data_IF_895709918240
#
_entry.id   IF_895709918240
#
_cell.length_a   1.000
_cell.length_b   1.000
_cell.length_c   1.000
_cell.angle_alpha   90.00
_cell.angle_beta   90.00
_cell.angle_gamma   90.00
#
_symmetry.space_group_name_H-M   'P 1'
#
loop_
_entity.id
_entity.type
_entity.pdbx_description
1 polymer ?
#
# COMPACT_ATOMS: atom_id res chain seq x y z
N UNK A 1 2.42 -10.83 -39.38
CA UNK A 1 1.46 -11.23 -40.60
C UNK A 1 2.21 -11.83 -41.16
N UNK A 2 3.46 -11.78 -42.08
CA UNK A 2 3.96 -12.46 -42.99
C UNK A 2 4.30 -13.74 -42.75
N UNK A 3 4.75 -14.36 -41.64
CA UNK A 3 5.16 -15.43 -41.45
C UNK A 3 3.56 -16.75 -41.28
N UNK A 4 2.43 -16.16 -41.34
CA UNK A 4 1.64 -16.76 -41.09
C UNK A 4 0.81 -16.53 -42.62
N UNK A 5 1.22 -15.83 -43.57
CA UNK A 5 0.82 -15.68 -44.77
C UNK A 5 -0.64 -15.75 -44.87
N UNK A 6 -1.37 -15.12 -43.72
CA UNK A 6 -2.45 -14.54 -43.93
C UNK A 6 -3.32 -13.47 -45.24
N UNK A 7 -2.32 -13.69 -46.15
CA UNK A 7 -2.87 -12.48 -47.07
C UNK A 7 -2.99 -11.09 -46.51
N UNK A 8 -3.97 -9.95 -47.40
CA UNK A 8 -4.81 -8.80 -47.49
C UNK A 8 -6.09 -8.83 -46.56
N UNK A 9 -6.69 -8.42 -46.08
CA UNK A 9 -8.09 -8.28 -45.81
C UNK A 9 -8.42 -7.38 -47.14
N UNK A 10 -9.52 -7.80 -47.72
CA UNK A 10 -10.46 -6.98 -48.60
C UNK A 10 -10.20 -5.54 -49.06
N UNK A 11 -10.21 -5.04 -49.64
CA UNK A 11 -10.24 -3.46 -49.38
C UNK A 11 -11.29 -2.46 -48.46
N UNK A 12 -12.55 -2.98 -48.69
CA UNK A 12 -13.88 -2.59 -48.08
C UNK A 12 -13.29 -3.39 -46.23
N UNK A 13 -12.45 -3.70 -45.49
CA UNK A 13 -12.31 -3.54 -44.41
C UNK A 13 -11.97 -2.49 -43.81
N UNK A 14 -11.36 -1.66 -44.35
CA UNK A 14 -10.51 -0.32 -43.98
C UNK A 14 -12.07 0.63 -44.48
N UNK A 15 -12.68 0.57 -45.33
CA UNK A 15 -13.45 1.66 -45.38
C UNK A 15 -14.78 2.12 -44.25
N UNK A 16 -14.45 3.35 -43.74
CA UNK A 16 -15.68 3.58 -42.80
C UNK A 16 -17.52 2.95 -42.75
N UNK A 17 -18.08 2.58 -42.00
CA UNK A 17 -19.23 1.99 -41.74
C UNK A 17 -19.93 3.86 -41.74
N UNK A 18 -21.08 3.33 -42.13
CA UNK A 18 -22.37 4.30 -41.97
C UNK A 18 -23.95 3.53 -41.87
N UNK A 19 -24.62 3.56 -40.65
CA UNK A 19 -25.31 3.65 -40.18
C UNK A 19 -26.68 4.09 -39.89
N UNK A 20 -28.00 3.93 -39.81
CA UNK A 20 -28.86 4.32 -39.19
C UNK A 20 -29.85 3.71 -38.09
N UNK A 21 -29.32 2.58 -37.87
CA UNK A 21 -29.26 1.66 -36.10
C UNK A 21 -28.91 1.95 -35.46
N UNK A 22 -30.04 2.15 -34.10
CA UNK A 22 -29.54 3.02 -33.49
C UNK A 22 -28.46 2.11 -32.48
N UNK A 23 -27.43 2.87 -32.22
CA UNK A 23 -26.53 2.41 -31.76
C UNK A 23 -25.56 3.05 -30.62
N UNK A 24 -25.50 2.34 -29.22
CA UNK A 24 -24.41 3.23 -28.16
C UNK A 24 -23.06 2.90 -28.38
N UNK A 25 -22.33 3.75 -27.98
CA UNK A 25 -20.48 4.07 -28.16
C UNK A 25 -20.49 4.33 -26.85
N UNK A 26 -19.77 3.24 -26.02
CA UNK A 26 -18.96 3.57 -24.71
C UNK A 26 -17.38 3.46 -24.94
N UNK A 27 -16.76 4.27 -24.32
CA UNK A 27 -15.25 4.49 -24.16
C UNK A 27 -14.57 4.94 -22.62
N UNK A 28 -13.80 4.76 -22.51
CA UNK A 28 -13.01 4.65 -21.51
C UNK A 28 -12.19 5.84 -21.31
N UNK A 29 -11.72 7.22 -20.73
CA UNK A 29 -11.13 8.21 -21.15
C UNK A 29 -9.71 7.44 -21.30
N UNK A 30 -9.09 6.83 -20.56
CA UNK A 30 -7.89 5.93 -20.38
C UNK A 30 -7.79 5.12 -21.76
N UNK A 31 -8.62 4.23 -22.36
CA UNK A 31 -8.61 3.22 -23.20
C UNK A 31 -7.50 3.35 -24.13
N UNK A 32 -6.48 2.27 -23.89
CA UNK A 32 -5.52 2.49 -25.40
C UNK A 32 -5.60 1.23 -26.08
N UNK A 33 -6.60 1.13 -26.04
CA UNK A 33 -6.57 -0.30 -27.69
C UNK A 33 -7.73 0.17 -28.37
N UNK A 34 -8.51 1.07 -27.79
CA UNK A 34 -9.32 1.34 -28.06
C UNK A 34 -10.26 2.42 -28.12
N UNK A 35 -9.61 4.09 -28.49
CA UNK A 35 -9.23 5.50 -27.65
C UNK A 35 -10.41 6.30 -28.12
N UNK A 36 -10.94 6.95 -27.06
CA UNK A 36 -12.17 7.78 -27.26
C UNK A 36 -12.09 8.61 -28.79
N UNK A 37 -10.98 8.91 -29.27
CA UNK A 37 -11.46 9.42 -30.68
C UNK A 37 -11.48 8.11 -31.77
N UNK A 38 -11.37 7.58 -31.67
CA UNK A 38 -11.94 6.36 -32.39
C UNK A 38 -13.57 5.85 -32.42
N UNK A 39 -14.02 6.17 -31.22
CA UNK A 39 -15.23 5.97 -30.86
C UNK A 39 -16.29 7.18 -31.46
N UNK A 40 -15.85 8.40 -31.16
CA UNK A 40 -16.40 9.74 -31.52
C UNK A 40 -16.34 9.07 -33.28
N UNK A 41 -15.23 8.87 -33.95
CA UNK A 41 -15.30 9.03 -35.59
C UNK A 41 -15.96 8.16 -36.02
N UNK A 42 -16.36 7.32 -35.25
CA UNK A 42 -17.49 5.75 -35.88
C UNK A 42 -18.79 6.77 -35.25
N UNK A 43 -20.00 7.08 -34.63
CA UNK A 43 -20.20 8.02 -34.03
C UNK A 43 -21.11 9.60 -35.11
N UNK A 44 -19.72 10.01 -35.63
CA UNK A 44 -19.94 10.95 -36.33
C UNK A 44 -20.55 10.06 -37.94
N UNK A 45 -20.51 8.92 -38.26
CA UNK A 45 -21.02 8.63 -39.92
C UNK A 45 -22.47 7.46 -39.00
N UNK A 46 -23.13 7.76 -37.77
CA UNK A 46 -24.26 6.70 -37.64
C UNK A 46 -25.01 8.05 -37.05
N UNK A 47 -26.62 7.88 -38.15
CA UNK A 47 -27.17 9.29 -38.18
C UNK A 47 -28.38 9.12 -36.36
N UNK A 48 -27.94 7.92 -35.60
CA UNK A 48 -28.86 7.39 -34.59
C UNK A 48 -27.73 6.47 -33.61
N UNK A 49 -26.47 7.52 -32.87
CA UNK A 49 -26.14 6.89 -31.99
C UNK A 49 -25.96 8.03 -30.54
N UNK A 50 -25.77 7.22 -29.44
CA UNK A 50 -25.19 8.00 -28.34
C UNK A 50 -23.85 7.37 -28.12
N UNK A 51 -23.41 8.42 -28.01
CA UNK A 51 -21.78 8.56 -27.23
C UNK A 51 -21.99 8.46 -25.97
N UNK A 52 -21.08 8.21 -24.89
CA UNK A 52 -20.56 8.26 -23.59
C UNK A 52 -19.19 7.56 -23.51
N UNK A 53 -18.40 8.78 -23.15
CA UNK A 53 -17.06 8.94 -22.44
C UNK A 53 -16.89 8.82 -20.56
N UNK A 54 -16.42 7.83 -20.37
CA UNK A 54 -16.37 7.73 -18.76
C UNK A 54 -15.15 8.19 -18.50
N UNK A 55 -15.19 8.81 -17.44
CA UNK A 55 -13.89 9.43 -16.22
C UNK A 55 -13.31 8.15 -15.72
N UNK A 56 -11.41 7.99 -15.80
CA UNK A 56 -11.16 7.33 -14.91
C UNK A 56 -11.13 5.80 -15.56
N UNK A 57 -11.92 5.52 -16.24
CA UNK A 57 -12.02 3.91 -16.69
C UNK A 57 -11.07 3.98 -18.42
N UNK A 58 -10.69 2.62 -18.60
CA UNK A 58 -9.68 2.01 -19.30
C UNK A 58 -10.81 1.16 -20.63
N UNK A 59 -9.93 -0.32 -20.90
CA UNK A 59 -10.41 -0.75 -21.80
C UNK A 59 -11.83 -1.62 -21.47
N UNK A 60 -12.92 -1.84 -22.18
CA UNK A 60 -14.16 -2.36 -21.57
C UNK A 60 -14.92 -1.80 -20.72
N UNK A 61 -15.30 -0.02 -21.29
CA UNK A 61 -16.28 0.34 -20.57
C UNK A 61 -17.42 -0.02 -19.95
N UNK A 62 -18.55 -0.98 -21.17
CA UNK A 62 -19.80 -1.46 -20.52
C UNK A 62 -19.76 -2.28 -19.67
N UNK A 63 -18.94 -2.66 -18.88
CA UNK A 63 -18.63 -3.83 -17.55
C UNK A 63 -18.46 -3.12 -16.10
N UNK A 64 -17.80 -1.65 -16.70
CA UNK A 64 -16.44 -1.37 -15.56
C UNK A 64 -17.29 -0.55 -14.47
N UNK A 65 -18.39 -0.60 -14.02
CA UNK A 65 -19.02 -0.24 -12.59
C UNK A 65 -20.60 -0.18 -13.11
N UNK A 66 -21.42 0.41 -11.76
CA UNK A 66 -22.82 0.69 -12.30
C UNK A 66 -23.22 1.24 -13.29
N UNK A 67 -22.73 2.82 -13.44
CA UNK A 67 -22.60 3.96 -13.91
C UNK A 67 -23.09 3.37 -15.70
N UNK A 68 -21.65 2.93 -16.27
CA UNK A 68 -21.72 2.09 -17.64
C UNK A 68 -22.28 1.03 -17.70
N UNK A 69 -22.89 0.29 -16.78
CA UNK A 69 -23.60 -1.20 -16.86
C UNK A 69 -24.99 -0.44 -17.20
N UNK A 70 -25.61 0.47 -16.56
CA UNK A 70 -26.81 1.07 -15.94
C UNK A 70 -27.42 1.88 -17.45
N UNK A 71 -26.22 2.57 -18.25
CA UNK A 71 -27.00 3.07 -19.30
C UNK A 71 -26.66 1.70 -20.41
N UNK A 72 -26.03 1.12 -20.37
CA UNK A 72 -25.77 -0.22 -21.49
C UNK A 72 -27.14 -1.38 -21.32
N UNK A 73 -27.85 -0.80 -20.04
CA UNK A 73 -29.55 -1.72 -19.94
C UNK A 73 -29.83 -0.87 -20.25
N UNK A 74 -30.42 0.34 -19.88
CA UNK A 74 -31.33 0.98 -20.20
C UNK A 74 -31.32 1.90 -22.08
N UNK A 75 -30.11 1.76 -22.48
CA UNK A 75 -30.20 1.58 -24.06
C UNK A 75 -30.94 0.37 -24.59
N UNK A 76 -30.57 -0.97 -24.00
CA UNK A 76 -30.63 -2.34 -24.77
C UNK A 76 -32.51 -2.72 -23.98
N UNK A 77 -32.89 -1.92 -23.39
CA UNK A 77 -34.56 -1.84 -22.69
C UNK A 77 -35.17 -1.13 -23.83
N UNK A 78 -34.78 0.19 -24.18
CA UNK A 78 -34.67 0.91 -24.85
C UNK A 78 -34.52 2.03 -25.97
N UNK A 79 -33.60 1.05 -27.42
CA UNK A 79 -32.61 2.18 -27.71
C UNK A 79 -32.93 3.01 -29.10
N UNK A 80 -33.94 3.69 -28.19
CA UNK A 80 -34.92 4.92 -29.21
C UNK A 80 -34.71 6.11 -28.53
N UNK A 81 -34.82 5.74 -27.24
CA UNK A 81 -34.10 6.75 -26.21
C UNK A 81 -32.82 7.18 -25.52
N UNK A 82 -31.71 8.37 -25.25
CA UNK A 82 -30.99 8.31 -25.17
C UNK A 82 -30.91 8.14 -23.26
N UNK A 83 -30.03 7.24 -23.20
CA UNK A 83 -30.13 6.71 -21.87
C UNK A 83 -29.72 7.93 -20.92
N UNK A 84 -29.96 7.75 -19.63
CA UNK A 84 -29.96 9.00 -18.54
C UNK A 84 -28.08 8.34 -18.19
N UNK A 85 -27.56 9.72 -18.25
CA UNK A 85 -26.39 9.47 -17.94
C UNK A 85 -25.92 10.42 -16.88
N UNK A 86 -26.90 10.85 -15.97
CA UNK A 86 -26.13 12.07 -14.83
C UNK A 86 -25.09 10.75 -14.03
N UNK A 87 -24.95 10.09 -13.61
CA UNK A 87 -24.25 9.26 -12.99
C UNK A 87 -22.57 9.46 -13.46
N UNK A 88 -22.72 9.81 -14.53
CA UNK A 88 -21.10 10.25 -15.27
C UNK A 88 -20.30 11.07 -14.49
N UNK A 89 -21.51 12.21 -13.83
CA UNK A 89 -20.85 13.00 -13.32
C UNK A 89 -19.80 12.97 -11.87
N UNK A 90 -20.48 11.87 -11.56
CA UNK A 90 -20.06 11.61 -9.97
C UNK A 90 -19.13 10.59 -10.36
N UNK A 91 -18.21 10.12 -11.62
CA UNK A 91 -16.88 9.61 -11.02
C UNK A 91 -15.90 10.65 -11.36
N UNK A 92 -14.71 9.96 -11.39
CA UNK A 92 -13.74 10.69 -11.06
C UNK A 92 -12.20 10.26 -11.09
N UNK A 93 -10.90 10.33 -11.94
CA UNK A 93 -9.88 9.69 -11.51
C UNK A 93 -9.53 8.17 -10.69
N UNK A 94 -9.07 7.62 -11.36
CA UNK A 94 -8.48 6.33 -10.95
C UNK A 94 -8.29 6.68 -9.26
N UNK A 95 -8.20 6.22 -8.17
CA UNK A 95 -7.10 6.33 -7.08
C UNK A 95 -6.36 5.57 -7.24
N UNK A 96 -4.73 6.59 -7.33
CA UNK A 96 -3.54 5.65 -6.70
C UNK A 96 -3.09 5.52 -5.32
N UNK A 97 -3.42 4.21 -5.18
CA UNK A 97 -2.73 4.37 -3.50
C UNK A 97 -1.31 2.95 -3.66
N UNK A 98 -0.71 3.90 -2.53
CA UNK A 98 0.62 2.32 -2.28
C UNK A 98 0.30 1.81 -1.62
N UNK A 99 0.77 0.88 -1.18
CA UNK A 99 0.99 -0.15 0.28
C UNK A 99 1.02 0.70 1.32
N UNK A 100 2.48 1.44 1.11
CA UNK A 100 2.66 2.55 2.45
C UNK A 100 1.48 3.40 2.45
N UNK A 101 0.45 3.83 1.49
CA UNK A 101 -0.58 4.92 1.73
C UNK A 101 -1.73 3.87 2.49
N UNK A 102 -2.00 2.79 1.76
CA UNK A 102 -3.21 2.46 3.04
C UNK A 102 -2.66 1.86 3.80
N UNK A 103 -1.09 1.87 4.41
CA UNK A 103 -0.99 1.88 6.09
C UNK A 103 -0.94 2.99 6.56
N UNK A 104 -0.33 3.96 6.06
CA UNK A 104 -0.29 5.55 6.34
C UNK A 104 -1.67 5.99 7.07
N UNK A 105 -2.97 5.79 5.95
CA UNK A 105 -4.23 5.48 6.57
C UNK A 105 -5.23 4.92 7.49
N UNK A 106 -4.10 4.19 7.95
CA UNK A 106 -4.50 2.86 8.88
C UNK A 106 -4.59 3.07 9.99
N UNK A 107 -5.30 4.00 10.76
CA UNK A 107 -4.89 4.66 12.30
C UNK A 107 -4.53 3.72 13.29
N UNK A 108 -3.31 2.86 13.16
CA UNK A 108 -2.95 2.23 14.49
C UNK A 108 -3.05 2.80 15.85
N UNK A 109 -3.78 1.79 16.74
CA UNK A 109 -4.39 2.04 17.70
C UNK A 109 -3.12 1.41 18.61
N UNK A 110 -2.64 1.98 19.68
CA UNK A 110 -1.90 1.88 20.47
C UNK A 110 -2.13 1.69 21.73
N UNK A 111 -2.14 0.39 22.55
CA UNK A 111 -2.10 0.14 23.55
C UNK A 111 -0.88 -0.27 24.64
N UNK A 112 -1.20 0.18 26.38
CA UNK A 112 -0.59 -0.59 27.14
C UNK A 112 -0.34 -1.67 26.99
N UNK A 113 0.78 -1.84 27.45
CA UNK A 113 1.31 -3.43 28.11
C UNK A 113 2.48 -3.13 29.11
N UNK A 114 2.19 -3.87 29.58
CA UNK A 114 3.23 -4.49 31.50
C UNK A 114 3.69 -6.37 30.35
N UNK A 115 5.52 -5.57 30.76
CA UNK A 115 6.61 -7.07 30.64
C UNK A 115 7.67 -7.41 32.28
N UNK A 116 6.55 -8.43 32.77
CA UNK A 116 7.39 -8.53 34.38
C UNK A 116 8.55 -9.28 33.83
N UNK A 117 8.72 -10.17 33.13
CA UNK A 117 10.13 -10.63 32.73
C UNK A 117 11.25 -9.84 32.41
N UNK A 118 11.00 -8.77 31.54
CA UNK A 118 12.08 -7.66 31.14
C UNK A 118 12.05 -6.40 32.28
N UNK A 119 10.81 -6.35 33.14
CA UNK A 119 10.54 -5.45 34.38
C UNK A 119 10.41 -3.59 33.28
N UNK A 120 9.56 -3.95 32.16
CA UNK A 120 9.32 -2.54 31.36
C UNK A 120 7.68 -2.71 30.78
N UNK A 121 6.99 -1.55 31.09
CA UNK A 121 6.09 -1.03 30.40
C UNK A 121 6.21 -0.21 29.22
N UNK A 122 5.29 0.20 28.37
CA UNK A 122 4.99 0.66 27.19
C UNK A 122 3.87 0.59 26.20
N UNK A 123 3.76 1.13 25.10
CA UNK A 123 3.03 0.51 23.86
C UNK A 123 3.22 -0.56 22.84
N UNK A 124 2.14 -0.59 22.27
CA UNK A 124 2.51 -1.81 20.92
C UNK A 124 1.00 -2.02 20.19
N UNK A 125 0.67 -1.65 19.15
CA UNK A 125 0.00 -2.11 18.35
C UNK A 125 -1.18 -2.86 19.11
N UNK A 126 -2.72 -2.54 19.09
CA UNK A 126 -3.62 -3.23 19.34
C UNK A 126 -4.02 -4.72 19.18
N UNK A 127 -3.77 -4.35 17.64
CA UNK A 127 -3.95 -5.55 16.62
C UNK A 127 -3.01 -6.34 16.29
N UNK A 128 -1.69 -6.19 17.30
CA UNK A 128 -0.32 -7.00 17.03
C UNK A 128 -0.49 -8.37 18.35
N UNK A 129 -0.10 -9.57 17.83
CA UNK A 129 0.03 -10.58 18.07
C UNK A 129 1.24 -10.56 19.31
N UNK A 130 1.80 -11.06 20.46
CA UNK A 130 2.65 -11.27 21.30
C UNK A 130 3.04 -12.74 21.08
N UNK A 131 3.85 -12.70 20.08
CA UNK A 131 4.94 -14.26 19.74
C UNK A 131 5.42 -15.30 21.12
N UNK A 132 6.32 -13.61 21.74
CA UNK A 132 7.17 -14.25 22.61
C UNK A 132 7.30 -12.38 23.74
N UNK A 133 7.56 -12.93 25.47
CA UNK A 133 7.16 -11.79 25.86
C UNK A 133 8.17 -10.22 25.45
N UNK A 134 7.64 -9.27 25.21
CA UNK A 134 7.98 -8.31 24.50
C UNK A 134 8.25 -8.32 23.07
N UNK A 135 7.75 -9.19 21.96
CA UNK A 135 7.79 -9.36 20.74
C UNK A 135 6.74 -9.45 20.28
N UNK A 136 5.96 -8.34 19.55
CA UNK A 136 4.71 -8.32 18.64
C UNK A 136 4.92 -7.95 17.19
N UNK A 137 3.86 -8.90 16.73
CA UNK A 137 3.69 -9.15 15.42
C UNK A 137 2.82 -8.88 14.43
N UNK A 138 2.47 -8.10 13.39
CA UNK A 138 1.41 -7.91 12.88
C UNK A 138 1.20 -9.13 12.44
N UNK A 139 1.38 -10.15 11.36
CA UNK A 139 0.89 -11.30 11.30
C UNK A 139 -0.38 -11.17 10.47
N UNK A 140 0.02 -10.25 9.47
CA UNK A 140 -1.23 -9.67 8.37
C UNK A 140 -1.40 -11.14 7.04
N UNK A 141 -0.55 -12.03 7.29
CA UNK A 141 -0.29 -13.16 5.87
C UNK A 141 1.38 -13.85 6.82
N UNK A 142 1.19 -14.99 6.38
CA UNK A 142 2.47 -15.98 6.44
C UNK A 142 3.86 -15.93 6.25
N UNK A 143 3.84 -14.65 4.84
CA UNK A 143 5.23 -13.55 4.71
C UNK A 143 5.20 -12.36 5.29
N UNK A 144 3.92 -11.97 5.94
CA UNK A 144 4.66 -10.70 6.66
C UNK A 144 5.60 -10.85 8.02
N UNK A 145 6.66 -10.02 7.71
CA UNK A 145 7.62 -10.27 8.70
C UNK A 145 7.99 -8.99 9.54
N UNK A 146 6.63 -7.82 9.58
CA UNK A 146 6.74 -6.99 10.30
C UNK A 146 6.25 -7.43 11.99
N UNK A 147 7.41 -6.80 12.29
CA UNK A 147 7.60 -7.24 14.26
C UNK A 147 8.04 -6.22 14.93
N UNK A 148 7.71 -5.86 16.07
CA UNK A 148 8.25 -4.60 16.88
C UNK A 148 8.79 -5.83 18.12
N UNK A 149 9.90 -5.70 18.41
CA UNK A 149 10.92 -6.03 19.66
C UNK A 149 10.57 -4.80 20.39
N UNK A 150 10.27 -4.63 21.75
CA UNK A 150 10.72 -4.07 23.01
C UNK A 150 10.95 -4.83 23.98
N UNK A 151 12.52 -4.64 24.60
CA UNK A 151 13.00 -5.53 25.57
C UNK A 151 13.66 -4.91 26.61
N UNK A 152 14.56 -5.23 27.61
CA UNK A 152 15.37 -4.42 28.34
C UNK A 152 16.42 -5.24 29.24
N UNK A 153 17.55 -5.45 29.61
CA UNK A 153 18.15 -6.58 29.94
C UNK A 153 18.62 -5.18 31.18
N UNK A 154 19.44 -6.31 32.05
CA UNK A 154 20.12 -5.80 33.76
C UNK A 154 21.13 -5.13 33.16
N UNK A 155 21.99 -4.06 34.43
CA UNK A 155 22.73 -3.42 34.13
C UNK A 155 24.37 -4.45 33.61
N UNK A 156 24.88 -4.35 32.87
CA UNK A 156 26.27 -5.03 32.33
C UNK A 156 26.29 -5.34 31.15
N UNK A 157 25.39 -5.30 30.58
CA UNK A 157 25.35 -5.97 28.97
C UNK A 157 24.91 -4.45 28.25
N UNK A 158 25.92 -3.76 27.95
CA UNK A 158 25.97 -2.71 26.64
C UNK A 158 25.24 -2.56 25.75
N UNK A 159 25.12 -1.57 24.83
CA UNK A 159 24.91 -1.46 23.95
C UNK A 159 25.53 -2.21 22.51
N UNK A 160 26.70 -2.01 22.40
CA UNK A 160 27.78 -3.27 21.60
C UNK A 160 28.13 -3.98 21.50
N UNK A 161 27.74 -4.67 22.95
CA UNK A 161 27.20 -6.70 23.14
C UNK A 161 26.18 -6.51 22.40
N UNK A 162 25.13 -6.03 22.62
CA UNK A 162 23.72 -6.97 21.98
C UNK A 162 23.54 -6.22 21.21
N UNK A 163 24.01 -5.56 20.03
CA UNK A 163 24.41 -5.44 18.72
C UNK A 163 25.32 -6.48 18.06
N UNK A 164 26.60 -6.75 18.55
CA UNK A 164 26.92 -7.96 17.93
C UNK A 164 26.27 -9.00 18.27
N UNK A 165 24.95 -9.83 19.66
CA UNK A 165 24.64 -10.44 19.61
C UNK A 165 23.36 -10.80 18.69
N UNK A 166 22.55 -9.50 18.37
CA UNK A 166 21.58 -9.39 17.34
C UNK A 166 22.12 -9.68 15.76
N UNK A 167 22.98 -8.99 16.05
CA UNK A 167 23.55 -9.20 14.49
C UNK A 167 23.99 -10.44 13.70
N UNK A 168 23.89 -10.96 14.73
CA UNK A 168 24.73 -12.85 14.63
C UNK A 168 23.25 -13.30 14.52
N UNK A 169 22.21 -12.94 15.29
CA UNK A 169 20.80 -13.50 15.40
C UNK A 169 20.39 -13.53 14.16
N UNK A 170 20.04 -11.69 13.35
CA UNK A 170 19.02 -11.58 12.46
C UNK A 170 20.04 -11.92 10.96
N UNK A 171 21.32 -12.69 11.73
CA UNK A 171 22.23 -12.62 10.08
C UNK A 171 22.72 -12.04 9.27
N UNK A 172 22.85 -10.56 9.87
CA UNK A 172 23.84 -9.13 9.37
C UNK A 172 25.10 -9.68 8.78
N UNK A 173 25.36 -9.02 7.83
CA UNK A 173 26.80 -9.46 7.28
C UNK A 173 27.92 -8.05 8.08
N UNK A 174 27.34 -7.63 8.60
CA UNK A 174 28.16 -6.43 9.84
C UNK A 174 27.54 -5.48 11.00
N UNK A 175 28.33 -5.75 11.77
CA UNK A 175 27.48 -4.86 12.81
C UNK A 175 27.05 -3.79 12.50
N UNK A 176 26.19 -2.75 12.05
CA UNK A 176 25.67 -1.77 12.05
C UNK A 176 26.20 -0.38 12.69
N UNK A 177 26.56 0.63 11.80
CA UNK A 177 26.80 1.54 12.54
C UNK A 177 25.61 2.68 12.97
N UNK A 178 25.91 3.25 13.99
CA UNK A 178 24.96 4.30 14.31
C UNK A 178 24.81 5.00 13.52
N UNK A 179 23.62 4.80 13.43
CA UNK A 179 22.99 6.06 12.35
C UNK A 179 22.34 7.65 12.62
N UNK A 180 21.94 7.71 14.03
CA UNK A 180 21.45 8.89 14.43
C UNK A 180 21.44 8.37 16.30
N UNK A 181 20.49 9.96 16.55
CA UNK A 181 20.43 10.00 17.83
C UNK A 181 18.52 10.51 18.18
N UNK A 182 18.23 9.97 18.76
CA UNK A 182 16.70 9.87 19.46
C UNK A 182 16.32 10.96 20.32
N UNK A 183 16.11 12.25 21.08
CA UNK A 183 15.51 12.43 22.14
C UNK A 183 14.46 12.35 21.85
N UNK A 184 14.02 10.99 22.95
CA UNK A 184 12.31 10.94 23.98
C UNK A 184 11.90 11.73 24.40
N UNK A 185 10.21 11.93 24.88
CA UNK A 185 9.53 13.03 25.15
C UNK A 185 9.94 13.12 26.97
N UNK A 186 10.44 11.72 27.53
CA UNK A 186 11.30 11.88 29.01
C UNK A 186 12.91 12.44 28.87
N UNK A 187 13.42 12.74 27.93
CA UNK A 187 14.67 13.72 27.79
C UNK A 187 15.48 12.71 27.68
N UNK A 188 14.83 11.25 27.38
CA UNK A 188 16.72 10.38 26.96
C UNK A 188 17.20 10.37 25.53
N UNK A 189 17.59 10.34 25.63
CA UNK A 189 18.88 9.53 24.11
C UNK A 189 19.16 8.53 23.93
N UNK A 190 18.60 8.27 22.87
CA UNK A 190 18.34 7.25 22.32
C UNK A 190 19.33 6.91 21.08
N UNK A 191 20.28 6.12 21.18
CA UNK A 191 20.99 5.72 19.98
C UNK A 191 20.43 4.35 19.20
N UNK A 192 20.45 5.28 17.91
CA UNK A 192 19.73 4.28 16.54
C UNK A 192 20.50 4.31 15.69
N UNK A 193 20.32 2.53 14.97
CA UNK A 193 20.97 1.99 14.10
C UNK A 193 19.84 1.50 13.11
N UNK A 194 20.82 1.32 11.59
CA UNK A 194 19.87 0.83 10.94
C UNK A 194 20.52 -0.21 9.94
N UNK A 195 19.68 -0.90 9.36
CA UNK A 195 20.19 -2.15 9.02
C UNK A 195 19.11 -3.03 7.84
N UNK A 196 19.56 -3.84 7.40
CA UNK A 196 18.81 -4.73 6.41
C UNK A 196 18.73 -6.06 6.23
N UNK A 197 17.92 -6.78 6.51
CA UNK A 197 17.95 -8.37 6.06
C UNK A 197 17.19 -8.80 5.12
N UNK A 198 17.66 -9.69 4.05
CA UNK A 198 16.90 -10.00 2.97
C UNK A 198 15.76 -9.03 2.37
N UNK A 199 16.17 -7.81 2.32
CA UNK A 199 15.71 -6.59 1.96
C UNK A 199 14.41 -5.77 2.89
N UNK A 200 14.44 -6.20 3.76
CA UNK A 200 13.14 -6.00 4.87
C UNK A 200 14.01 -4.93 5.49
N UNK A 201 13.95 -3.90 5.62
CA UNK A 201 15.09 -2.85 6.82
C UNK A 201 14.06 -2.98 8.42
N UNK A 202 15.62 -2.80 9.13
CA UNK A 202 15.52 -3.06 10.57
C UNK A 202 15.89 -1.80 11.17
N UNK A 203 15.19 -1.18 11.78
CA UNK A 203 15.85 -0.29 12.63
C UNK A 203 15.44 -0.61 14.34
N UNK A 204 16.88 -0.10 14.99
CA UNK A 204 17.02 -0.36 15.98
C UNK A 204 17.02 1.10 16.68
N UNK A 205 16.65 0.82 18.22
CA UNK A 205 17.14 2.19 19.15
C UNK A 205 17.71 1.51 20.61
N UNK A 206 18.59 1.74 20.75
CA UNK A 206 19.37 1.90 22.68
C UNK A 206 19.52 2.95 23.63
N UNK A 207 19.23 2.71 24.39
CA UNK A 207 18.97 3.63 25.60
C UNK A 207 19.90 2.93 27.08
N UNK A 208 20.90 3.32 27.34
CA UNK A 208 21.22 2.58 28.39
C UNK A 208 21.42 3.92 29.42
N UNK A 209 21.25 3.04 31.06
CA UNK A 209 20.99 3.75 32.61
C UNK A 209 21.48 2.80 33.56
N UNK A 210 21.72 3.34 34.75
CA UNK A 210 21.97 2.37 35.82
C UNK A 210 21.61 1.21 36.10
N UNK A 211 20.43 0.75 35.81
CA UNK A 211 19.78 0.26 35.86
C UNK A 211 19.51 -1.30 34.43
N UNK A 212 20.03 -0.53 33.24
CA UNK A 212 20.44 -1.28 32.54
C UNK A 212 20.02 -0.89 30.83
N UNK A 213 20.14 -1.70 30.03
CA UNK A 213 19.60 -1.31 28.09
C UNK A 213 18.40 -1.56 28.17
N UNK A 214 18.06 -0.57 27.24
CA UNK A 214 16.70 -0.89 26.83
C UNK A 214 16.89 -0.84 25.70
N UNK A 215 15.92 -1.73 24.55
CA UNK A 215 15.87 -2.16 23.32
C UNK A 215 14.88 -1.66 22.90
N UNK A 216 14.64 -1.28 21.63
CA UNK A 216 13.31 -1.59 20.45
C UNK A 216 14.19 -1.85 19.30
N UNK A 217 13.37 -2.61 18.58
CA UNK A 217 13.74 -3.00 17.08
C UNK A 217 12.63 -2.87 16.49
N UNK A 218 12.17 -2.58 15.24
CA UNK A 218 11.16 -2.57 14.20
C UNK A 218 11.73 -3.43 12.79
N UNK A 219 11.34 -4.32 12.82
CA UNK A 219 11.24 -4.70 11.31
C UNK A 219 9.97 -4.40 10.39
N UNK A 220 10.18 -4.32 9.58
CA UNK A 220 8.89 -4.14 8.09
C UNK A 220 9.49 -4.11 7.09
N UNK A 221 8.49 -4.23 5.90
CA UNK A 221 8.95 -4.03 4.18
C UNK A 221 8.99 -3.07 4.25
N UNK A 222 10.01 -2.06 3.26
CA UNK A 222 10.86 -1.32 2.99
C UNK A 222 9.60 -0.25 2.57
N UNK A 223 8.42 -0.48 1.62
CA UNK A 223 7.15 0.62 1.48
C UNK A 223 6.73 0.91 2.39
N UNK A 224 6.67 0.53 3.52
CA UNK A 224 6.19 0.97 5.01
C UNK A 224 6.68 1.00 6.25
N UNK A 225 8.18 1.09 6.32
CA UNK A 225 8.83 1.37 6.98
C UNK A 225 8.98 2.97 7.61
N UNK A 226 8.80 3.68 6.67
CA UNK A 226 8.54 5.20 7.14
C UNK A 226 7.29 5.46 8.12
N UNK A 227 6.45 4.69 7.38
CA UNK A 227 4.82 5.22 8.31
C UNK A 227 4.76 4.02 9.05
N UNK A 228 5.33 3.20 9.57
CA UNK A 228 5.92 2.32 10.83
C UNK A 228 6.76 3.12 11.89
N UNK A 229 7.32 3.76 11.98
CA UNK A 229 8.68 4.20 11.52
C UNK A 229 8.23 5.70 12.77
N UNK A 230 7.39 6.37 12.18
CA UNK A 230 6.60 7.18 13.07
C UNK A 230 5.16 7.35 14.08
N UNK A 231 4.36 5.74 13.66
CA UNK A 231 3.43 5.63 13.93
C UNK A 231 3.40 4.50 15.04
N UNK A 232 4.54 3.89 15.05
CA UNK A 232 4.88 2.50 16.05
C UNK A 232 6.16 2.33 17.10
N UNK A 233 7.55 3.11 16.21
CA UNK A 233 8.49 2.69 16.48
C UNK A 233 8.94 3.78 17.67
N UNK A 234 8.77 5.30 16.91
CA UNK A 234 8.52 6.14 17.40
C UNK A 234 7.83 6.54 19.23
N UNK A 235 6.71 5.89 19.20
CA UNK A 235 5.70 6.04 20.20
C UNK A 235 6.14 4.64 21.25
N UNK A 236 6.83 4.02 20.60
CA UNK A 236 7.25 2.82 21.61
C UNK A 236 8.64 3.30 22.29
N UNK A 237 9.17 3.97 21.86
CA UNK A 237 10.86 4.53 22.76
C UNK A 237 10.57 6.09 23.25
N UNK A 238 8.81 6.64 22.95
CA UNK A 238 8.50 7.13 24.25
C UNK A 238 8.05 7.47 25.24
N UNK A 239 6.95 5.65 25.27
CA UNK A 239 6.46 4.95 25.86
C UNK A 239 7.17 4.19 27.04
N UNK A 240 8.66 3.65 26.70
CA UNK A 240 8.88 2.55 27.10
C UNK A 240 9.54 3.28 28.94
N UNK A 241 9.17 2.61 29.38
CA UNK A 241 9.50 2.92 30.90
C UNK A 241 9.91 1.20 31.85
N UNK A 242 10.73 1.51 32.60
CA UNK A 242 11.13 0.14 33.70
C UNK A 242 9.81 0.65 34.48
N UNK A 243 9.45 -0.88 35.28
CA UNK A 243 8.55 -1.10 36.39
C UNK A 243 9.55 -0.76 37.95
#
# INVERSE_FOLDING_TARGET
CDMWQAGQANAIENEPVVSDIPTLILAGEYDPITPPSWGQAVGERFSNSYYFEFPGLGHGASVSGDCPLGITQAFLADPTTEPDAACIADMGAPAFVTPGDALANAEIELVEYTNDLFGISGVRPADWEELSPGTYARGASALDQTVIIQQATPAGVGAADLLALLSGQLGLDEVPAQSGEYEDANGRIWSLYAAAYQSFPINMAFYEDDAGLFLVLLISEAEQTEALYSTVFTPALDAMTRN
#
